data_IF_259242835630
#
_entry.id   IF_259242835630
#
_cell.length_a   1.000
_cell.length_b   1.000
_cell.length_c   1.000
_cell.angle_alpha   90.00
_cell.angle_beta   90.00
_cell.angle_gamma   90.00
#
_symmetry.space_group_name_H-M   'P 1'
#
loop_
_entity.id
_entity.type
_entity.pdbx_description
1 polymer ?
#
# COMPACT_ATOMS: atom_id res chain seq x y z
N UNK A 1 -27.85 23.03 36.67
CA UNK A 1 -27.70 22.78 35.76
C UNK A 1 -26.34 22.94 35.14
N UNK A 2 -25.63 23.99 34.74
CA UNK A 2 -24.62 24.74 34.41
C UNK A 2 -23.51 24.14 34.89
N UNK A 3 -22.93 23.40 36.06
CA UNK A 3 -22.21 22.90 36.96
C UNK A 3 -22.01 21.94 36.51
N UNK A 4 -22.98 20.94 36.21
CA UNK A 4 -23.20 19.66 36.10
C UNK A 4 -22.13 19.15 34.38
N UNK A 5 -23.09 20.04 33.88
CA UNK A 5 -22.26 19.92 31.84
C UNK A 5 -21.12 20.11 32.37
N UNK A 6 -20.57 21.15 33.02
CA UNK A 6 -18.86 21.44 32.88
C UNK A 6 -18.71 19.95 33.79
N UNK A 7 -18.50 19.28 34.65
CA UNK A 7 -17.80 18.36 35.18
C UNK A 7 -18.47 17.54 34.42
N UNK A 8 -19.33 17.12 33.82
CA UNK A 8 -19.61 16.00 32.89
C UNK A 8 -18.26 15.82 31.57
N UNK A 9 -18.47 17.38 31.02
CA UNK A 9 -17.87 17.73 29.46
C UNK A 9 -16.27 17.45 30.31
N UNK A 10 -15.18 18.39 31.44
CA UNK A 10 -13.84 18.39 31.86
C UNK A 10 -13.23 17.17 32.06
N UNK A 11 -14.14 16.73 33.50
CA UNK A 11 -14.00 15.76 34.11
C UNK A 11 -14.03 14.58 34.10
N UNK A 12 -14.95 14.21 33.23
CA UNK A 12 -15.12 12.75 32.27
C UNK A 12 -15.00 12.28 30.99
N UNK A 13 -15.49 13.63 29.95
CA UNK A 13 -15.18 13.18 28.38
C UNK A 13 -14.26 13.29 27.64
N UNK A 14 -13.40 14.29 28.18
CA UNK A 14 -12.31 14.72 28.04
C UNK A 14 -10.94 13.76 28.28
N UNK A 15 -11.00 13.27 29.34
CA UNK A 15 -9.73 12.12 29.63
C UNK A 15 -10.22 10.76 29.30
N UNK A 16 -11.51 10.79 28.69
CA UNK A 16 -12.21 9.50 28.23
C UNK A 16 -12.02 9.42 26.91
N UNK A 17 -11.89 10.28 26.20
CA UNK A 17 -11.75 10.82 24.99
C UNK A 17 -9.88 10.89 24.61
N UNK A 18 -9.27 11.01 25.68
CA UNK A 18 -8.17 11.30 25.17
C UNK A 18 -7.35 9.54 25.37
N UNK A 19 -7.60 9.19 26.16
CA UNK A 19 -7.71 7.54 26.70
C UNK A 19 -7.90 6.80 25.07
N UNK A 20 -9.04 7.08 24.94
CA UNK A 20 -9.85 6.50 23.14
C UNK A 20 -8.96 6.94 22.32
N UNK A 21 -8.37 7.90 21.95
CA UNK A 21 -7.37 8.64 21.28
C UNK A 21 -6.40 7.92 20.88
N UNK A 22 -5.47 7.46 22.02
CA UNK A 22 -4.41 6.91 22.43
C UNK A 22 -4.41 5.65 22.04
N UNK A 23 -5.44 4.73 22.32
CA UNK A 23 -5.77 3.27 21.86
C UNK A 23 -6.00 3.54 20.59
N UNK A 24 -6.38 4.00 19.87
CA UNK A 24 -6.95 4.20 18.43
C UNK A 24 -5.36 4.39 17.97
N UNK A 25 -4.69 5.43 18.03
CA UNK A 25 -3.32 5.65 17.43
C UNK A 25 -2.53 3.97 17.75
N UNK A 26 -2.83 3.27 18.64
CA UNK A 26 -2.35 1.83 18.97
C UNK A 26 -2.70 0.97 18.06
N UNK A 27 -3.95 1.13 17.79
CA UNK A 27 -4.30 0.34 16.85
C UNK A 27 -3.89 0.65 15.31
N UNK A 28 -4.13 2.01 14.81
CA UNK A 28 -3.46 2.38 13.63
C UNK A 28 -1.66 1.82 13.47
N UNK A 29 -1.43 1.85 14.49
CA UNK A 29 0.02 1.61 14.01
C UNK A 29 0.59 0.14 14.75
N UNK A 30 -0.36 -0.80 14.71
CA UNK A 30 -0.05 -1.92 15.12
C UNK A 30 0.73 -2.42 16.38
N UNK A 31 0.25 -1.60 17.35
CA UNK A 31 0.74 -2.02 18.70
C UNK A 31 2.29 -2.31 18.76
N UNK A 32 3.08 -1.29 18.03
CA UNK A 32 4.89 -1.20 18.50
C UNK A 32 5.29 -1.02 20.00
N UNK A 33 6.21 -2.02 20.68
CA UNK A 33 6.50 -1.70 21.71
C UNK A 33 6.38 -0.64 22.22
N UNK A 34 7.27 0.64 21.57
CA UNK A 34 7.44 1.57 22.48
C UNK A 34 6.34 2.22 22.38
N UNK A 35 5.47 2.36 21.40
CA UNK A 35 3.91 2.88 21.85
C UNK A 35 2.66 2.16 22.92
N UNK A 36 3.13 0.98 23.01
CA UNK A 36 2.87 0.33 24.51
C UNK A 36 3.22 0.81 25.37
N UNK A 37 4.24 0.87 25.71
CA UNK A 37 5.07 1.89 26.94
C UNK A 37 5.02 3.26 26.91
N UNK A 38 4.73 4.43 25.72
CA UNK A 38 4.37 5.44 25.59
C UNK A 38 2.47 5.48 26.09
N UNK A 39 1.47 4.57 25.84
CA UNK A 39 0.24 4.57 25.73
C UNK A 39 0.25 4.77 27.08
N UNK A 40 0.82 3.49 28.08
CA UNK A 40 0.22 3.00 29.24
C UNK A 40 0.91 3.99 30.29
N UNK A 41 2.41 4.92 29.97
CA UNK A 41 2.44 5.94 31.12
C UNK A 41 1.32 6.97 30.84
N UNK A 42 1.08 7.82 29.62
CA UNK A 42 0.23 8.35 29.27
C UNK A 42 -1.50 8.37 29.82
N UNK A 43 -1.80 7.28 29.95
CA UNK A 43 -2.88 6.70 30.11
C UNK A 43 -3.07 6.50 31.99
N UNK A 44 -1.98 6.50 32.45
CA UNK A 44 -1.93 6.32 33.75
C UNK A 44 -1.76 7.57 33.89
N UNK A 45 -1.20 9.15 33.62
CA UNK A 45 -0.82 10.22 33.97
C UNK A 45 -2.58 10.49 34.01
N UNK A 46 -3.09 10.17 32.81
CA UNK A 46 -4.90 10.67 32.60
C UNK A 46 -5.70 10.42 34.35
N UNK A 47 -5.23 8.95 34.71
CA UNK A 47 -6.28 8.35 35.59
C UNK A 47 -5.66 9.04 37.14
N UNK A 48 -4.16 9.25 37.00
CA UNK A 48 -3.94 10.04 38.31
C UNK A 48 -4.00 11.57 38.17
N UNK A 49 -4.34 12.21 37.05
CA UNK A 49 -5.11 13.77 37.06
C UNK A 49 -6.81 13.50 37.09
N UNK A 50 -7.34 12.40 36.78
CA UNK A 50 -8.72 12.30 37.46
C UNK A 50 -8.46 11.85 38.63
N UNK A 51 -7.77 11.34 39.59
CA UNK A 51 -8.20 10.69 40.82
C UNK A 51 -7.73 12.27 41.44
N UNK A 52 -6.76 12.76 41.03
CA UNK A 52 -6.54 13.98 42.04
C UNK A 52 -7.60 14.76 41.75
N UNK A 53 -8.50 15.13 41.01
CA UNK A 53 -9.65 16.05 40.38
C UNK A 53 -10.49 15.40 41.57
N UNK A 54 -10.95 14.34 42.09
CA UNK A 54 -11.89 13.45 42.78
C UNK A 54 -11.35 14.06 44.15
N UNK A 55 -10.33 13.96 44.25
CA UNK A 55 -9.57 14.28 46.01
C UNK A 55 -10.11 15.90 45.94
N UNK A 56 -9.62 17.01 45.13
CA UNK A 56 -9.70 17.84 45.19
C UNK A 56 -11.61 18.30 45.65
N UNK A 57 -12.27 17.78 44.33
CA UNK A 57 -13.73 17.83 44.71
C UNK A 57 -14.44 17.05 45.70
N UNK A 58 -13.20 16.44 46.93
CA UNK A 58 -13.41 15.66 48.31
C UNK A 58 -13.47 16.82 49.31
N UNK A 59 -12.39 17.49 48.83
CA UNK A 59 -12.00 18.12 49.89
C UNK A 59 -12.22 19.54 50.37
N UNK A 60 -12.57 20.36 49.36
CA UNK A 60 -12.64 21.80 48.63
C UNK A 60 -13.84 21.77 47.89
N UNK A 61 -15.05 20.68 47.47
CA UNK A 61 -16.16 21.03 46.70
C UNK A 61 -15.83 21.70 45.58
N UNK A 62 -14.22 21.58 44.87
CA UNK A 62 -13.44 22.37 43.70
C UNK A 62 -13.64 21.11 43.14
N UNK A 63 -14.00 21.04 41.46
CA UNK A 63 -13.03 20.47 40.13
C UNK A 63 -12.49 21.00 39.44
N UNK A 64 -12.05 20.45 38.24
CA UNK A 64 -11.61 21.23 36.98
C UNK A 64 -12.59 21.99 36.28
N UNK A 65 -14.30 20.87 36.37
CA UNK A 65 -15.28 21.69 35.84
C UNK A 65 -15.71 22.89 36.10
N UNK A 66 -16.02 22.88 37.43
CA UNK A 66 -16.04 23.63 38.61
C UNK A 66 -15.55 25.17 39.14
N UNK A 67 -14.43 24.98 38.76
CA UNK A 67 -13.34 25.82 39.37
C UNK A 67 -13.17 27.07 38.15
N UNK A 68 -14.24 28.48 38.79
CA UNK A 68 -14.03 29.45 37.86
C UNK A 68 -12.94 30.61 38.71
N UNK A 69 -12.39 30.27 39.20
CA UNK A 69 -10.48 30.89 39.69
C UNK A 69 -9.51 30.57 38.44
N UNK A 70 -9.89 29.25 38.04
CA UNK A 70 -8.49 28.61 36.97
C UNK A 70 -9.28 28.30 35.46
N UNK A 71 -9.80 29.06 34.86
CA UNK A 71 -10.33 28.58 33.14
C UNK A 71 -9.04 28.14 32.63
N UNK A 72 -8.01 28.44 32.91
CA UNK A 72 -6.32 28.55 32.43
C UNK A 72 -6.49 26.72 32.17
N UNK A 73 -7.14 26.18 33.43
CA UNK A 73 -6.91 24.81 33.65
C UNK A 73 -8.05 24.17 32.35
N UNK A 74 -8.98 23.83 32.22
CA UNK A 74 -10.06 23.73 31.60
C UNK A 74 -9.79 23.71 30.01
N UNK A 75 -9.07 25.10 29.72
CA UNK A 75 -8.52 25.41 28.14
C UNK A 75 -7.04 24.33 28.08
N UNK A 76 -6.71 24.29 29.05
CA UNK A 76 -5.33 22.59 29.38
C UNK A 76 -6.04 22.16 28.85
N UNK A 77 -6.92 21.20 29.73
CA UNK A 77 -7.80 20.10 29.77
C UNK A 77 -8.03 19.45 28.18
N UNK A 78 -9.12 20.54 27.63
CA UNK A 78 -9.13 20.60 26.66
C UNK A 78 -8.73 20.37 25.38
N UNK A 79 -7.25 21.37 25.10
CA UNK A 79 -6.44 21.46 24.35
C UNK A 79 -5.49 20.26 23.82
N UNK A 80 -5.36 19.62 25.13
CA UNK A 80 -4.80 18.24 25.23
C UNK A 80 -5.71 17.20 24.88
N UNK A 81 -6.89 16.83 24.90
CA UNK A 81 -8.08 16.01 24.84
C UNK A 81 -8.09 16.30 23.10
N UNK A 82 -8.26 17.43 22.66
CA UNK A 82 -8.33 18.06 21.26
C UNK A 82 -6.90 17.39 20.38
N UNK A 83 -5.94 17.54 20.83
CA UNK A 83 -4.85 17.23 20.56
C UNK A 83 -4.69 15.71 19.73
N UNK A 84 -4.24 15.23 21.24
CA UNK A 84 -4.70 13.63 20.98
C UNK A 84 -5.82 13.32 20.32
N UNK A 85 -7.10 13.37 19.72
CA UNK A 85 -8.32 13.30 19.36
C UNK A 85 -7.58 13.76 17.81
N UNK A 86 -6.88 14.97 17.13
CA UNK A 86 -6.86 15.20 15.93
C UNK A 86 -5.10 14.19 15.34
N UNK A 87 -4.60 13.70 16.50
CA UNK A 87 -3.41 13.32 16.09
C UNK A 87 -3.92 11.76 15.94
N UNK A 88 -4.65 11.13 16.37
CA UNK A 88 -5.61 10.29 15.79
C UNK A 88 -6.10 9.92 14.50
N UNK A 89 -7.06 11.03 14.19
CA UNK A 89 -7.30 10.95 13.19
C UNK A 89 -6.18 11.49 11.68
N UNK A 90 -5.54 12.18 12.26
CA UNK A 90 -4.49 12.08 10.89
C UNK A 90 -3.26 11.23 10.87
N UNK A 91 -2.83 10.05 12.35
CA UNK A 91 -2.22 8.88 12.06
C UNK A 91 -3.25 7.97 11.40
N UNK A 92 -4.65 7.77 11.58
CA UNK A 92 -5.77 6.79 10.82
C UNK A 92 -6.02 7.43 9.62
N UNK A 93 -5.74 8.51 9.07
CA UNK A 93 -5.69 8.72 7.46
C UNK A 93 -4.12 8.31 7.10
N UNK A 94 -3.15 8.85 7.58
CA UNK A 94 -1.98 8.46 7.00
C UNK A 94 -1.57 6.80 6.84
N UNK A 95 -2.14 6.07 7.83
CA UNK A 95 -1.67 4.63 7.79
C UNK A 95 -2.57 3.72 6.84
N UNK A 96 -3.84 4.13 7.06
CA UNK A 96 -5.14 3.58 6.56
C UNK A 96 -5.60 4.21 5.08
N UNK A 97 -6.00 5.43 5.14
CA UNK A 97 -6.59 6.02 3.68
C UNK A 97 -5.60 6.31 2.65
N UNK A 98 -4.12 6.53 3.15
CA UNK A 98 -3.12 6.93 2.26
C UNK A 98 -2.46 5.84 1.76
N UNK A 99 -2.42 4.82 2.79
CA UNK A 99 -2.08 3.67 2.27
C UNK A 99 -2.56 2.34 1.49
N UNK A 100 -3.82 2.72 1.81
CA UNK A 100 -5.01 1.55 0.88
C UNK A 100 -4.83 2.43 -0.36
N UNK A 101 -4.99 3.71 -0.75
CA UNK A 101 -4.78 4.41 -2.05
C UNK A 101 -3.51 4.35 -2.70
N UNK A 102 -2.18 4.24 -2.06
CA UNK A 102 -0.55 3.98 -2.10
C UNK A 102 -0.98 2.39 -3.38
N UNK A 103 -1.47 1.83 -2.28
CA UNK A 103 -1.34 0.29 -2.55
C UNK A 103 -2.11 -0.18 -4.04
N UNK A 104 -3.71 0.55 -3.91
CA UNK A 104 -4.69 0.71 -4.94
C UNK A 104 -3.37 1.07 -6.30
N UNK A 105 -2.89 1.86 -6.18
CA UNK A 105 -2.37 3.00 -7.61
C UNK A 105 -1.14 1.80 -7.70
N UNK A 106 -0.34 1.88 -6.86
CA UNK A 106 0.71 0.35 -7.38
C UNK A 106 -0.07 -0.41 -7.72
N UNK A 107 -0.97 -1.10 -7.77
CA UNK A 107 -1.27 -2.51 -8.31
C UNK A 107 -1.49 -2.47 -9.19
N UNK A 108 -2.64 -0.82 -9.79
CA UNK A 108 -2.87 -1.12 -11.29
C UNK A 108 -1.63 -0.40 -11.98
N UNK A 109 -0.13 0.14 -11.55
CA UNK A 109 0.52 0.44 -11.91
C UNK A 109 1.51 -1.17 -12.16
N UNK A 110 1.91 -1.60 -11.40
CA UNK A 110 2.40 -3.11 -11.78
C UNK A 110 2.06 -3.91 -12.58
N UNK A 111 0.31 -4.23 -12.67
CA UNK A 111 -0.74 -4.63 -13.80
C UNK A 111 -0.04 -4.11 -14.74
N UNK A 112 -0.38 -2.93 -15.11
CA UNK A 112 -0.25 -2.32 -16.00
C UNK A 112 1.29 -2.41 -17.20
N UNK A 113 2.29 -2.43 -16.31
CA UNK A 113 3.72 -2.89 -16.48
C UNK A 113 3.67 -4.23 -16.94
N UNK A 114 3.64 -5.07 -16.00
CA UNK A 114 3.06 -6.68 -16.44
C UNK A 114 2.68 -7.05 -17.50
N UNK A 115 1.14 -6.67 -18.01
CA UNK A 115 0.49 -6.82 -19.05
C UNK A 115 1.40 -6.49 -20.53
N UNK A 116 1.68 -5.24 -20.18
CA UNK A 116 2.45 -4.56 -21.55
C UNK A 116 3.70 -5.58 -21.92
N UNK A 117 4.88 -5.68 -20.59
CA UNK A 117 5.76 -6.63 -20.91
C UNK A 117 5.71 -8.09 -21.18
N UNK A 118 4.89 -8.47 -20.92
CA UNK A 118 4.38 -9.47 -21.17
C UNK A 118 3.74 -9.89 -22.97
N UNK A 119 2.78 -8.75 -22.93
CA UNK A 119 2.33 -9.13 -24.14
C UNK A 119 3.37 -8.94 -25.45
N UNK A 120 5.02 -7.20 -25.25
CA UNK A 120 5.96 -6.99 -25.65
C UNK A 120 6.82 -8.77 -25.66
N UNK A 121 6.58 -9.31 -25.34
CA UNK A 121 7.54 -10.37 -25.00
C UNK A 121 6.55 -11.95 -25.73
N UNK A 122 5.43 -11.90 -25.84
CA UNK A 122 4.96 -12.69 -26.84
C UNK A 122 4.62 -12.41 -28.12
N UNK A 123 5.23 -11.45 -28.86
CA UNK A 123 4.42 -10.63 -29.80
C UNK A 123 5.96 -10.99 -30.85
N UNK A 124 5.86 -11.05 -31.63
CA UNK A 124 6.97 -10.92 -32.44
C UNK A 124 6.30 -10.76 -34.17
N UNK A 125 6.80 -10.23 -35.02
CA UNK A 125 6.68 -9.76 -36.51
C UNK A 125 7.90 -9.72 -36.86
N UNK A 126 7.81 -11.16 -38.69
CA UNK A 126 9.63 -11.10 -38.95
C UNK A 126 9.98 -9.33 -39.42
N UNK A 127 8.69 -8.66 -40.03
CA UNK A 127 9.24 -7.28 -40.39
C UNK A 127 9.89 -6.41 -39.32
N UNK A 128 9.71 -6.39 -38.08
CA UNK A 128 10.09 -6.16 -36.88
C UNK A 128 10.29 -7.01 -35.65
N UNK A 129 11.47 -7.55 -36.05
CA UNK A 129 11.52 -8.83 -35.31
C UNK A 129 12.46 -7.93 -33.50
N UNK A 130 12.57 -6.62 -33.64
CA UNK A 130 13.03 -6.24 -32.42
C UNK A 130 12.16 -5.44 -31.46
N UNK A 131 11.06 -4.82 -32.28
CA UNK A 131 10.30 -3.39 -31.62
C UNK A 131 9.37 -4.01 -30.49
N UNK A 132 9.04 -5.26 -30.47
CA UNK A 132 8.71 -5.99 -29.09
C UNK A 132 9.53 -5.90 -28.26
N UNK A 133 10.76 -6.44 -28.58
CA UNK A 133 11.53 -6.63 -27.63
C UNK A 133 12.10 -5.28 -26.70
N UNK A 134 12.78 -3.96 -27.40
CA UNK A 134 12.94 -2.81 -26.92
C UNK A 134 11.93 -2.43 -25.81
N UNK A 135 10.44 -2.28 -26.43
CA UNK A 135 9.55 -2.32 -25.50
C UNK A 135 9.56 -2.65 -24.09
N UNK A 136 9.25 -4.03 -23.96
CA UNK A 136 9.75 -4.90 -23.39
C UNK A 136 10.72 -4.21 -22.24
N UNK A 137 12.14 -4.25 -22.95
CA UNK A 137 13.45 -3.98 -21.90
C UNK A 137 13.14 -2.47 -21.43
N UNK A 138 12.74 -1.56 -22.47
CA UNK A 138 12.54 -0.27 -21.89
C UNK A 138 11.55 -0.03 -19.89
N UNK A 139 11.11 -1.46 -20.02
CA UNK A 139 10.22 -1.33 -18.95
C UNK A 139 11.16 -2.26 -17.57
N UNK A 140 12.53 -3.01 -17.91
CA UNK A 140 12.84 -4.30 -17.60
C UNK A 140 14.24 -3.46 -16.43
N UNK A 141 14.48 -4.00 -15.16
CA UNK A 141 15.58 -4.01 -14.45
C UNK A 141 16.74 -3.73 -15.45
N UNK A 142 18.02 -3.13 -15.54
CA UNK A 142 19.05 -2.94 -16.60
C UNK A 142 19.87 -4.73 -16.36
N UNK A 143 20.03 -5.15 -15.24
CA UNK A 143 20.20 -7.07 -15.40
C UNK A 143 19.42 -7.71 -16.35
N UNK A 144 18.32 -7.55 -15.82
CA UNK A 144 17.20 -8.83 -16.41
C UNK A 144 16.91 -8.30 -17.89
N UNK A 145 16.99 -7.07 -18.35
CA UNK A 145 16.70 -6.45 -19.99
C UNK A 145 17.92 -7.24 -20.40
N UNK A 146 19.67 -7.71 -20.55
CA UNK A 146 20.41 -7.76 -20.75
C UNK A 146 20.01 -9.68 -21.17
N UNK A 147 19.80 -10.40 -19.91
CA UNK A 147 19.17 -11.63 -20.17
C UNK A 147 18.10 -12.14 -21.17
N UNK A 148 17.22 -10.95 -20.71
CA UNK A 148 16.56 -11.33 -21.58
C UNK A 148 16.47 -10.90 -22.99
N UNK A 149 17.21 -9.96 -23.63
CA UNK A 149 17.86 -9.95 -24.77
C UNK A 149 18.19 -10.98 -25.35
N UNK A 150 19.04 -11.78 -24.67
CA UNK A 150 19.86 -12.74 -24.67
C UNK A 150 19.25 -14.08 -25.41
N UNK A 151 18.20 -14.70 -24.67
CA UNK A 151 17.41 -15.61 -24.88
C UNK A 151 16.33 -15.25 -25.90
N UNK A 152 15.91 -13.74 -25.82
CA UNK A 152 14.88 -13.73 -27.01
C UNK A 152 15.74 -13.64 -28.52
N UNK A 153 16.57 -13.20 -28.27
CA UNK A 153 17.71 -13.30 -29.82
C UNK A 153 17.58 -14.70 -30.66
N UNK A 154 18.00 -15.64 -29.63
CA UNK A 154 17.95 -17.31 -30.06
C UNK A 154 16.88 -17.53 -30.69
N UNK A 155 15.72 -16.78 -30.07
CA UNK A 155 14.10 -17.27 -30.27
C UNK A 155 13.67 -16.47 -31.87
N UNK A 156 14.08 -15.93 -31.65
CA UNK A 156 13.89 -14.57 -32.79
C UNK A 156 14.55 -14.89 -34.18
N UNK A 157 15.51 -15.59 -34.25
CA UNK A 157 16.44 -16.14 -35.54
C UNK A 157 15.48 -16.94 -36.13
N UNK A 158 14.71 -18.31 -35.50
CA UNK A 158 14.37 -19.76 -35.63
C UNK A 158 13.03 -19.35 -35.80
N UNK A 159 11.90 -17.83 -35.66
CA UNK A 159 10.96 -17.61 -36.06
C UNK A 159 11.00 -16.87 -37.34
N UNK A 160 11.88 -16.15 -37.54
CA UNK A 160 12.38 -15.75 -38.47
C UNK A 160 12.85 -16.22 -40.18
N UNK A 161 13.36 -17.06 -39.64
CA UNK A 161 13.90 -18.26 -40.53
C UNK A 161 12.45 -18.86 -40.94
N UNK A 162 11.61 -19.00 -40.43
CA UNK A 162 10.06 -19.94 -40.58
C UNK A 162 8.99 -18.47 -40.94
N UNK A 163 9.52 -17.66 -40.92
CA UNK A 163 8.67 -16.82 -41.48
C UNK A 163 7.00 -16.83 -40.49
N UNK A 164 7.36 -17.28 -39.20
CA UNK A 164 6.23 -16.87 -37.98
C UNK A 164 5.99 -16.09 -36.96
N UNK A 165 4.71 -15.47 -37.56
CA UNK A 165 4.66 -14.43 -36.50
C UNK A 165 3.50 -14.74 -35.34
N UNK A 166 3.92 -14.06 -33.85
CA UNK A 166 3.01 -14.36 -32.96
C UNK A 166 2.52 -12.93 -32.59
N UNK A 167 1.32 -13.34 -32.17
CA UNK A 167 0.50 -11.64 -31.56
C UNK A 167 0.02 -12.31 -30.10
N UNK A 168 0.17 -12.04 -29.01
CA UNK A 168 -0.51 -11.20 -27.93
C UNK A 168 -1.07 -10.72 -27.22
N UNK A 169 -2.36 -10.96 -26.86
CA UNK A 169 -3.30 -9.93 -25.92
C UNK A 169 -4.03 -10.55 -24.58
N UNK A 170 -3.49 -9.46 -23.73
CA UNK A 170 -3.75 -10.15 -22.25
C UNK A 170 -5.03 -10.05 -21.96
N UNK A 171 -5.77 -11.38 -21.64
CA UNK A 171 -7.20 -11.50 -21.62
C UNK A 171 -7.30 -10.87 -19.82
N UNK A 172 -6.63 -11.69 -18.87
CA UNK A 172 -6.31 -11.08 -17.13
C UNK A 172 -4.98 -11.07 -16.84
N UNK A 173 -5.10 -9.54 -16.21
CA UNK A 173 -4.20 -9.69 -15.72
C UNK A 173 -4.02 -9.04 -13.88
N UNK A 174 -3.61 -9.72 -12.77
CA UNK A 174 -3.79 -9.92 -11.50
C UNK A 174 -2.59 -9.47 -10.31
N UNK A 175 -2.61 -9.11 -9.39
CA UNK A 175 -1.39 -9.17 -8.38
C UNK A 175 -1.43 -10.41 -7.56
N UNK A 176 -0.66 -10.96 -7.53
CA UNK A 176 -0.04 -12.32 -6.99
C UNK A 176 0.24 -11.85 -5.03
N UNK A 177 1.29 -11.11 -5.22
CA UNK A 177 1.81 -10.69 -4.03
C UNK A 177 2.25 -8.81 -4.13
N UNK A 178 1.85 -7.81 -3.58
CA UNK A 178 2.47 -6.52 -3.42
C UNK A 178 2.94 -6.17 -2.23
N UNK A 179 4.49 -5.60 -1.86
CA UNK A 179 4.80 -4.74 -0.66
C UNK A 179 5.16 -3.84 -1.27
N UNK A 180 6.16 -3.02 -0.54
CA UNK A 180 6.60 -1.45 -0.51
C UNK A 180 7.68 -1.59 -1.63
N UNK A 181 8.47 -2.59 -1.98
CA UNK A 181 9.55 -2.58 -2.91
C UNK A 181 9.56 -3.71 -3.77
N UNK A 182 8.87 -4.93 -3.87
CA UNK A 182 8.65 -5.85 -4.73
C UNK A 182 7.01 -6.25 -4.53
N UNK A 183 6.77 -6.56 -6.10
CA UNK A 183 5.13 -7.03 -6.62
C UNK A 183 5.82 -8.44 -7.52
N UNK A 184 4.45 -8.98 -7.32
CA UNK A 184 5.00 -10.34 -8.17
C UNK A 184 3.06 -10.35 -9.01
N UNK A 185 3.08 -10.26 -10.16
CA UNK A 185 1.54 -10.54 -10.96
C UNK A 185 1.43 -11.21 -11.90
N UNK A 186 0.43 -12.06 -11.51
CA UNK A 186 0.04 -13.11 -12.83
C UNK A 186 -0.71 -13.19 -14.20
N UNK A 187 0.32 -12.79 -15.12
CA UNK A 187 -0.70 -12.33 -16.58
C UNK A 187 -1.29 -13.51 -17.16
N UNK A 188 -3.01 -13.73 -17.93
CA UNK A 188 -2.45 -14.33 -18.79
C UNK A 188 -3.46 -14.00 -19.87
N UNK A 189 -2.76 -14.61 -21.65
CA UNK A 189 -2.68 -13.91 -22.61
C UNK A 189 -3.04 -15.22 -23.42
N UNK A 190 -3.37 -14.60 -24.72
CA UNK A 190 -4.20 -15.18 -25.75
C UNK A 190 -2.95 -15.16 -26.76
N UNK A 191 -2.50 -16.02 -27.45
CA UNK A 191 -1.33 -15.81 -28.20
C UNK A 191 -1.90 -16.60 -29.39
N UNK A 192 -1.47 -15.95 -30.38
CA UNK A 192 -2.20 -16.05 -31.83
C UNK A 192 -0.87 -16.47 -32.68
N UNK A 193 -0.75 -17.46 -33.30
CA UNK A 193 0.57 -17.71 -34.27
C UNK A 193 0.13 -18.10 -35.57
N UNK A 194 0.58 -17.54 -36.42
CA UNK A 194 0.26 -16.89 -37.72
C UNK A 194 1.96 -17.95 -39.00
N UNK A 195 1.62 -19.24 -39.48
CA UNK A 195 2.68 -19.38 -40.39
C UNK A 195 2.20 -19.30 -41.91
N UNK A 196 3.06 -19.19 -42.58
CA UNK A 196 2.83 -19.46 -44.26
C UNK A 196 1.89 -20.74 -44.77
N UNK A 197 0.89 -20.95 -45.29
CA UNK A 197 0.16 -21.89 -45.28
C UNK A 197 -0.71 -22.89 -44.68
N UNK A 198 -0.83 -22.45 -43.29
CA UNK A 198 -1.44 -22.83 -42.16
C UNK A 198 -1.95 -22.63 -41.95
N UNK A 199 -3.52 -23.04 -41.12
CA UNK A 199 -4.65 -21.99 -39.90
C UNK A 199 -3.89 -21.41 -39.03
N UNK A 200 -4.44 -19.87 -38.60
CA UNK A 200 -3.77 -19.57 -37.39
C UNK A 200 -3.93 -20.82 -36.00
N UNK A 201 -3.00 -20.63 -35.00
CA UNK A 201 -3.09 -21.61 -33.97
C UNK A 201 -3.37 -20.36 -33.01
N UNK A 202 -4.17 -20.98 -32.02
CA UNK A 202 -4.23 -20.36 -30.56
C UNK A 202 -3.49 -20.80 -29.71
N UNK A 203 -2.92 -20.11 -28.66
CA UNK A 203 -2.81 -20.86 -27.43
C UNK A 203 -2.79 -20.07 -26.10
N UNK A 204 -3.51 -20.85 -25.10
CA UNK A 204 -3.17 -19.70 -23.58
C UNK A 204 -1.73 -19.47 -23.09
N UNK A 205 -1.28 -18.70 -23.17
CA UNK A 205 0.01 -18.35 -22.43
C UNK A 205 -0.60 -17.68 -20.51
N UNK A 206 0.66 -18.34 -19.19
CA UNK A 206 0.18 -18.04 -18.42
C UNK A 206 1.51 -17.69 -17.90
N UNK A 207 2.19 -16.41 -17.91
CA UNK A 207 3.23 -15.48 -17.18
C UNK A 207 3.30 -14.76 -15.48
N UNK A 208 4.31 -15.07 -14.86
CA UNK A 208 4.94 -14.57 -13.43
C UNK A 208 5.01 -13.67 -14.17
N UNK A 209 5.12 -12.44 -13.67
CA UNK A 209 6.19 -11.36 -14.04
C UNK A 209 6.21 -10.89 -12.71
N UNK A 210 7.95 -10.20 -11.99
CA UNK A 210 8.47 -9.80 -11.27
C UNK A 210 9.12 -8.79 -11.17
N UNK A 211 8.46 -7.91 -10.27
CA UNK A 211 8.82 -6.39 -10.58
C UNK A 211 9.71 -6.55 -9.00
N UNK A 212 10.32 -4.54 -8.89
CA UNK A 212 11.08 -3.92 -7.88
C UNK A 212 10.48 -2.93 -8.17
N UNK A 213 11.03 -2.26 -7.07
CA UNK A 213 10.54 -0.90 -7.00
C UNK A 213 12.25 0.04 -6.83
N UNK A 214 12.55 0.72 -8.35
CA UNK A 214 13.70 1.54 -7.98
C UNK A 214 13.61 2.62 -7.93
N UNK A 215 14.22 3.72 -7.52
CA UNK A 215 14.20 5.11 -7.53
C UNK A 215 12.12 5.51 -7.55
N UNK A 216 11.63 4.78 -7.24
CA UNK A 216 10.15 5.46 -7.30
C UNK A 216 9.72 4.54 -8.28
N UNK A 217 10.15 3.94 -9.69
CA UNK A 217 9.58 3.59 -9.88
C UNK A 217 9.40 2.10 -10.69
N UNK A 218 8.61 1.55 -10.75
CA UNK A 218 8.37 -0.09 -10.79
C UNK A 218 9.28 -0.73 -11.77
N UNK A 219 10.07 -1.33 -12.34
CA UNK A 219 10.62 -1.96 -12.82
C UNK A 219 10.82 -3.77 -13.26
N UNK A 220 10.27 -4.34 -14.06
CA UNK A 220 10.35 -6.18 -14.25
C UNK A 220 11.90 -6.60 -14.03
N UNK A 221 11.71 -7.35 -13.28
CA UNK A 221 13.18 -7.96 -12.57
C UNK A 221 13.05 -9.71 -13.80
N UNK A 222 11.73 -10.25 -13.59
CA UNK A 222 11.80 -11.68 -14.21
C UNK A 222 10.66 -11.43 -14.84
N UNK A 223 10.39 -12.54 -15.67
CA UNK A 223 9.24 -12.96 -16.75
C UNK A 223 9.32 -14.82 -17.26
N UNK A 224 8.53 -15.02 -16.06
CA UNK A 224 8.55 -16.69 -16.36
C UNK A 224 7.25 -17.09 -16.32
N UNK A 225 7.25 -18.41 -17.15
CA UNK A 225 5.97 -19.32 -17.04
C UNK A 225 5.03 -19.33 -15.89
N UNK A 226 3.95 -19.61 -15.65
CA UNK A 226 3.57 -19.98 -14.47
C UNK A 226 3.57 -21.64 -14.42
N UNK A 227 3.39 -22.30 -15.68
CA UNK A 227 3.46 -23.80 -15.61
C UNK A 227 4.75 -23.95 -16.56
N UNK A 228 5.62 -24.56 -16.21
CA UNK A 228 7.25 -25.34 -17.12
C UNK A 228 6.03 -26.59 -17.30
N UNK A 229 5.60 -26.51 -18.89
CA UNK A 229 5.80 -27.61 -20.07
C UNK A 229 7.39 -28.39 -19.72
#
# INVERSE_FOLDING_TARGET
MRNLWRVLAFDILAPLAAIVALIYIGIALAWPLWWVSVCSVLCLLIVEGVVVNIVLARRDSVTVGTDDDGPGLRLAVVAVATAALAAAVVIGYLRWTVSARTLANDSEEVVGIASSVAEASATFTPQDPTGSIDRAVAKMAPKSAEVFKNEFAKVAQDLTSKSISAQASTVSAGVEAIGPDAASVAVIMRATQSSPGKPNDTAVLALRVQLSKTDGHWLVDDVSPIHSR
#
